data_IF_735893663124
#
_entry.id   IF_735893663124
#
_cell.length_a   1.000
_cell.length_b   1.000
_cell.length_c   1.000
_cell.angle_alpha   90.00
_cell.angle_beta   90.00
_cell.angle_gamma   90.00
#
_symmetry.space_group_name_H-M   'P 1'
#
loop_
_entity.id
_entity.type
_entity.pdbx_description
1 polymer ?
#
# COMPACT_ATOMS: atom_id res chain seq x y z
N UNK A 1 -20.99 -8.74 -12.79
CA UNK A 1 -20.07 -7.15 -12.79
C UNK A 1 -19.02 -7.54 -12.19
N UNK A 2 -17.96 -8.09 -12.37
CA UNK A 2 -17.25 -8.50 -11.50
C UNK A 2 -16.17 -6.99 -10.77
N UNK A 3 -16.52 -7.90 -9.39
CA UNK A 3 -15.57 -6.57 -8.32
C UNK A 3 -14.34 -6.86 -8.62
N UNK A 4 -13.55 -6.03 -8.78
CA UNK A 4 -12.17 -6.28 -7.92
C UNK A 4 -11.49 -5.42 -6.59
N UNK A 5 -10.75 -6.91 -6.49
CA UNK A 5 -10.35 -7.30 -5.28
C UNK A 5 -9.13 -6.72 -4.67
N UNK A 6 -9.11 -6.17 -3.54
CA UNK A 6 -8.03 -4.91 -3.15
C UNK A 6 -8.01 -5.08 -1.63
N UNK A 7 -7.06 -5.60 -1.05
CA UNK A 7 -6.96 -5.95 0.46
C UNK A 7 -5.45 -6.09 0.41
N UNK A 8 -5.29 -5.42 1.32
CA UNK A 8 -3.59 -5.43 2.13
C UNK A 8 -3.81 -5.60 3.56
N UNK A 9 -2.80 -6.44 4.53
CA UNK A 9 -3.02 -6.78 5.98
C UNK A 9 -1.51 -6.44 6.00
N UNK A 10 -1.03 -5.83 6.75
CA UNK A 10 0.28 -5.57 7.51
C UNK A 10 -0.07 -5.55 8.90
N UNK A 11 1.83 -6.29 9.48
CA UNK A 11 2.03 -6.11 10.79
C UNK A 11 3.24 -4.84 10.71
N UNK A 12 3.01 -4.19 11.94
CA UNK A 12 4.77 -3.61 11.87
C UNK A 12 4.88 -2.64 12.80
N UNK A 13 5.92 -1.57 13.15
CA UNK A 13 6.14 -0.79 13.27
C UNK A 13 5.93 0.51 12.60
N UNK A 14 5.20 1.41 13.70
CA UNK A 14 5.07 3.02 13.19
C UNK A 14 6.38 3.53 13.32
N UNK A 15 7.45 3.84 11.80
CA UNK A 15 8.44 4.89 12.14
C UNK A 15 7.90 6.06 12.74
N UNK A 16 7.26 6.56 12.22
CA UNK A 16 6.79 8.08 13.02
C UNK A 16 5.64 8.37 13.43
N UNK A 17 5.53 9.18 13.80
CA UNK A 17 3.95 9.50 14.44
C UNK A 17 2.69 10.13 13.78
N UNK A 18 2.03 9.77 13.80
CA UNK A 18 0.53 10.22 12.57
C UNK A 18 0.57 11.70 12.95
N UNK A 19 0.47 12.30 10.79
CA UNK A 19 0.76 14.20 10.83
C UNK A 19 -0.33 13.90 10.19
N UNK A 20 -1.69 15.23 10.22
CA UNK A 20 -2.58 14.93 9.12
C UNK A 20 -1.84 15.32 8.12
N UNK A 21 -2.42 14.43 6.52
CA UNK A 21 -2.35 14.57 5.85
C UNK A 21 -3.22 15.27 4.69
N UNK A 22 -4.82 15.49 4.72
CA UNK A 22 -5.38 16.53 4.24
C UNK A 22 -6.90 16.08 4.92
N UNK A 23 -8.09 16.86 4.55
CA UNK A 23 -9.16 16.50 5.16
C UNK A 23 -10.18 16.50 3.70
N UNK A 24 -10.88 15.72 3.75
CA UNK A 24 -11.99 15.30 3.02
C UNK A 24 -13.03 15.14 2.99
N UNK A 25 -14.15 16.07 2.33
CA UNK A 25 -15.83 15.90 2.74
C UNK A 25 -15.98 15.97 4.21
N UNK A 26 -15.06 16.60 5.06
CA UNK A 26 -15.66 16.88 6.54
C UNK A 26 -14.64 16.04 7.17
N UNK A 27 -13.65 14.94 6.80
CA UNK A 27 -13.01 13.83 7.51
C UNK A 27 -11.43 13.94 7.32
N UNK A 28 -11.27 14.24 8.21
CA UNK A 28 -9.39 14.27 8.30
C UNK A 28 -8.74 13.11 8.35
N UNK A 29 -7.81 12.77 7.50
CA UNK A 29 -7.04 11.78 7.23
C UNK A 29 -5.67 11.93 7.68
N UNK A 30 -4.69 11.02 8.47
CA UNK A 30 -3.36 11.29 9.15
C UNK A 30 -2.63 10.32 8.58
N UNK A 31 -1.43 10.32 7.96
CA UNK A 31 -0.22 9.87 7.77
C UNK A 31 0.75 9.33 8.50
N UNK A 32 1.25 8.12 8.13
CA UNK A 32 2.62 7.61 9.16
C UNK A 32 3.29 6.41 7.87
N UNK A 33 4.08 6.07 8.76
CA UNK A 33 5.10 4.98 7.86
C UNK A 33 5.06 3.86 8.68
N UNK A 34 4.52 2.73 8.59
CA UNK A 34 4.88 1.23 9.01
C UNK A 34 5.80 0.88 8.29
N UNK A 35 6.81 0.47 9.04
CA UNK A 35 7.95 -0.57 8.97
C UNK A 35 7.75 -2.05 9.24
N UNK A 36 7.55 -2.45 7.97
CA UNK A 36 7.15 -4.01 8.40
C UNK A 36 8.63 -4.80 7.89
N UNK A 37 9.31 -5.58 8.43
CA UNK A 37 10.53 -6.33 8.60
C UNK A 37 9.97 -7.15 7.98
N UNK A 38 11.47 -7.71 7.06
CA UNK A 38 11.21 -9.04 5.98
C UNK A 38 12.31 -9.94 6.59
N UNK A 39 12.01 -11.29 6.43
CA UNK A 39 12.85 -12.36 6.56
C UNK A 39 14.27 -11.81 6.19
N UNK A 40 14.48 -11.49 5.33
CA UNK A 40 16.00 -10.77 5.11
C UNK A 40 16.97 -10.30 5.88
N UNK A 41 15.92 -9.45 7.14
CA UNK A 41 16.16 -8.63 8.08
C UNK A 41 16.36 -7.10 7.43
N UNK A 42 15.66 -6.83 6.12
CA UNK A 42 15.29 -5.36 5.55
C UNK A 42 14.21 -4.77 6.05
N UNK A 43 13.74 -3.81 5.95
CA UNK A 43 12.44 -3.54 6.09
C UNK A 43 11.31 -2.48 5.03
N UNK A 44 10.75 -3.19 4.97
CA UNK A 44 9.70 -1.92 4.21
C UNK A 44 8.84 -1.10 4.67
N UNK A 45 9.35 0.18 3.95
CA UNK A 45 8.63 1.54 4.14
C UNK A 45 7.28 1.93 3.54
N UNK A 46 6.20 1.82 4.42
CA UNK A 46 5.42 2.23 3.35
C UNK A 46 4.19 3.46 4.21
N UNK A 47 3.90 3.99 3.24
CA UNK A 47 3.06 5.21 3.76
C UNK A 47 1.32 4.82 3.91
N UNK A 48 0.92 4.87 5.27
CA UNK A 48 -0.23 4.35 5.36
C UNK A 48 -1.05 5.76 5.79
N UNK A 49 -1.83 5.95 5.12
CA UNK A 49 -3.32 6.73 5.28
C UNK A 49 -4.51 6.42 6.39
N UNK A 50 -4.83 6.80 7.18
CA UNK A 50 -5.72 6.62 8.04
C UNK A 50 -6.78 7.40 8.75
N UNK A 51 -7.99 7.19 8.68
CA UNK A 51 -8.93 8.25 9.40
C UNK A 51 -8.65 8.15 10.45
N UNK A 52 -9.08 9.90 11.22
CA UNK A 52 -8.88 10.30 12.10
C UNK A 52 -10.12 9.29 13.43
N UNK A 53 -10.94 8.86 12.95
CA UNK A 53 -12.06 7.91 13.68
C UNK A 53 -10.98 6.81 14.03
N UNK A 54 -10.29 6.39 12.92
CA UNK A 54 -9.41 5.06 13.56
C UNK A 54 -8.30 5.26 14.59
N UNK A 55 -7.90 6.36 14.25
CA UNK A 55 -6.90 6.50 15.52
C UNK A 55 -7.56 7.45 16.65
N UNK A 56 -8.37 7.77 16.93
CA UNK A 56 -9.15 8.00 17.87
C UNK A 56 -9.16 6.42 18.88
N UNK A 57 -9.68 6.03 18.02
CA UNK A 57 -10.05 4.66 18.92
C UNK A 57 -8.90 3.37 19.16
N UNK A 58 -7.76 3.90 18.42
CA UNK A 58 -5.81 3.14 18.92
C UNK A 58 -5.38 4.19 18.14
N UNK A 59 -4.79 4.88 19.40
CA UNK A 59 -3.48 5.72 18.80
C UNK A 59 -2.35 5.04 18.34
N UNK A 60 -1.55 6.04 17.75
CA UNK A 60 -0.24 5.54 17.22
C UNK A 60 1.08 6.26 17.67
N UNK A 61 1.59 5.96 18.08
CA UNK A 61 2.68 6.58 18.35
C UNK A 61 4.60 6.26 17.67
N UNK A 62 5.30 6.73 17.69
CA UNK A 62 6.30 5.94 16.87
C UNK A 62 7.05 5.19 17.75
N UNK A 63 7.53 3.86 17.49
CA UNK A 63 7.52 2.64 17.75
C UNK A 63 6.79 1.71 18.00
N UNK A 64 5.42 2.35 17.72
CA UNK A 64 4.50 1.49 18.13
C UNK A 64 3.72 0.35 17.04
N UNK A 65 3.98 -1.28 18.01
CA UNK A 65 3.51 -2.52 16.79
C UNK A 65 1.91 -2.06 16.42
N UNK A 66 1.65 -2.14 14.90
CA UNK A 66 0.16 -2.16 14.27
C UNK A 66 0.13 -2.77 13.29
N UNK A 67 -1.52 -3.76 13.79
CA UNK A 67 -1.88 -4.08 12.49
C UNK A 67 -2.63 -3.02 11.85
N UNK A 68 -2.24 -3.55 10.32
CA UNK A 68 -3.44 -2.54 9.27
C UNK A 68 -3.84 -3.44 8.53
N UNK A 69 -5.56 -3.31 8.28
CA UNK A 69 -6.07 -3.78 7.08
C UNK A 69 -6.68 -2.43 6.09
N UNK A 70 -6.45 -3.08 5.04
CA UNK A 70 -6.94 -1.81 3.93
C UNK A 70 -7.14 -2.15 2.48
N UNK A 71 -6.94 -1.06 2.00
CA UNK A 71 -6.38 -1.41 0.38
C UNK A 71 -5.29 -0.09 0.04
N UNK A 72 -4.82 -0.58 -0.81
CA UNK A 72 -3.79 0.68 -1.94
C UNK A 72 -4.63 1.29 -2.15
N UNK A 73 -4.01 2.25 -2.62
CA UNK A 73 -4.32 3.28 -3.70
C UNK A 73 -3.30 4.18 -4.19
N UNK A 74 -3.79 4.19 -5.41
CA UNK A 74 -2.78 5.40 -5.83
C UNK A 74 -3.22 6.59 -6.11
N UNK A 75 -2.57 7.83 -6.29
CA UNK A 75 -2.44 8.99 -6.47
C UNK A 75 -1.59 9.47 -7.63
N UNK A 76 -1.70 10.56 -8.27
CA UNK A 76 -0.45 11.33 -9.27
C UNK A 76 -0.05 12.85 -8.44
N UNK A 77 1.35 12.78 -7.70
CA UNK A 77 1.45 14.03 -7.02
C UNK A 77 1.73 14.85 -8.18
N UNK A 78 1.09 15.66 -8.47
CA UNK A 78 1.31 17.21 -8.93
C UNK A 78 2.00 17.93 -8.52
N UNK A 79 2.87 18.14 -7.42
CA UNK A 79 3.52 19.08 -6.88
C UNK A 79 4.56 18.65 -7.09
N UNK A 80 5.49 19.85 -7.43
CA UNK A 80 7.24 19.72 -8.04
C UNK A 80 7.06 19.72 -9.27
N UNK A 81 8.20 18.74 -9.48
CA UNK A 81 8.61 18.83 -11.20
C UNK A 81 8.28 17.35 -11.67
N UNK A 82 6.94 17.47 -12.09
CA UNK A 82 6.55 16.29 -12.69
C UNK A 82 5.19 15.93 -12.22
N UNK A 83 4.34 15.14 -12.78
CA UNK A 83 3.89 14.06 -12.06
C UNK A 83 4.67 12.96 -11.68
N UNK A 84 4.33 12.31 -10.45
CA UNK A 84 4.96 11.29 -9.79
C UNK A 84 3.48 9.98 -9.29
N UNK A 85 3.80 8.97 -9.69
CA UNK A 85 2.60 8.45 -8.80
C UNK A 85 3.48 7.85 -7.40
N UNK A 86 1.93 7.74 -6.92
CA UNK A 86 2.36 7.72 -5.59
C UNK A 86 1.46 6.57 -5.05
N UNK A 87 1.89 5.68 -4.25
CA UNK A 87 0.74 5.07 -3.67
C UNK A 87 1.26 4.49 -2.51
N UNK A 88 -0.35 4.42 -1.57
CA UNK A 88 -0.17 4.31 -0.06
C UNK A 88 -1.59 3.12 0.79
N UNK A 89 -1.08 2.70 1.42
CA UNK A 89 -1.91 1.81 1.96
C UNK A 89 -3.33 2.46 2.31
N UNK A 90 -4.31 2.79 2.55
CA UNK A 90 -5.09 3.72 2.80
C UNK A 90 -5.87 2.41 3.91
N UNK A 91 -5.69 2.67 5.60
CA UNK A 91 -6.57 2.13 6.11
C UNK A 91 -7.79 2.20 6.43
N UNK A 92 -8.92 0.61 6.77
CA UNK A 92 -10.21 0.83 7.33
C UNK A 92 -10.01 -0.32 8.28
N UNK A 93 -9.09 -0.61 8.88
CA UNK A 93 -9.19 -1.37 10.55
C UNK A 93 -7.40 -1.22 10.90
N UNK A 94 -7.02 -0.56 12.25
CA UNK A 94 -6.26 -0.75 12.99
C UNK A 94 -6.35 -1.11 13.91
N UNK A 95 -5.41 -2.22 14.53
CA UNK A 95 -5.74 -2.89 15.74
C UNK A 95 -3.88 -2.75 16.67
N UNK A 96 -3.99 -2.25 17.61
CA UNK A 96 -2.63 -2.21 18.35
C UNK A 96 -2.03 -3.65 18.33
N UNK A 97 -0.81 -3.85 18.42
CA UNK A 97 0.11 -4.53 18.42
C UNK A 97 -0.04 -5.93 17.12
N UNK A 98 0.64 -7.34 17.34
CA UNK A 98 0.72 -7.76 16.44
C UNK A 98 1.71 -9.05 16.72
N UNK A 99 1.50 -10.41 16.37
CA UNK A 99 2.81 -11.19 16.98
C UNK A 99 4.28 -11.27 15.65
N UNK A 100 3.80 -10.82 14.89
CA UNK A 100 5.09 -11.02 13.85
C UNK A 100 5.11 -10.20 12.57
N UNK A 101 6.06 -9.60 12.17
CA UNK A 101 6.13 -8.70 11.02
C UNK A 101 5.30 -9.71 9.45
N UNK A 102 4.52 -9.34 8.78
CA UNK A 102 3.44 -9.43 8.11
C UNK A 102 3.12 -8.80 6.94
N UNK A 103 3.03 -9.41 6.29
CA UNK A 103 2.82 -8.00 4.95
C UNK A 103 2.13 -8.93 3.92
N UNK A 104 0.70 -8.83 3.41
CA UNK A 104 0.03 -9.97 2.87
C UNK A 104 -0.88 -8.97 1.77
N UNK A 105 -1.06 -8.81 0.26
CA UNK A 105 -1.74 -7.81 -0.39
C UNK A 105 -2.45 -9.01 -1.40
N UNK A 106 -3.43 -8.63 -1.54
CA UNK A 106 -4.53 -9.29 -2.86
C UNK A 106 -4.58 -8.55 -3.37
N UNK A 107 -4.63 -8.84 -4.67
CA UNK A 107 -5.35 -7.21 -5.62
C UNK A 107 -6.22 -8.77 -7.17
N UNK A 108 -6.98 -8.25 -7.91
CA UNK A 108 -7.49 -8.46 -8.62
C UNK A 108 -7.90 -7.29 -9.68
N UNK A 109 -7.32 -7.18 -10.74
CA UNK A 109 -7.94 -5.99 -11.57
C UNK A 109 -7.87 -6.45 -13.15
N UNK A 110 -7.44 -5.40 -14.12
CA UNK A 110 -7.08 -5.46 -15.05
C UNK A 110 -5.74 -5.30 -16.01
N UNK A 111 -5.25 -5.97 -16.59
CA UNK A 111 -4.06 -5.26 -16.85
C UNK A 111 -4.01 -4.12 -18.23
N UNK A 112 -3.67 -2.66 -17.53
CA UNK A 112 -3.58 -2.11 -18.41
C UNK A 112 -2.61 -1.86 -19.75
N UNK A 113 -2.13 -2.41 -19.70
CA UNK A 113 -0.52 -2.36 -20.76
C UNK A 113 -0.32 -4.14 -20.70
N UNK A 114 0.61 -4.56 -21.96
CA UNK A 114 1.14 -5.68 -22.17
C UNK A 114 2.44 -6.24 -20.97
N UNK A 115 2.32 -6.90 -20.44
CA UNK A 115 3.56 -7.52 -19.65
C UNK A 115 4.46 -7.55 -20.21
N UNK A 116 5.79 -6.55 -19.86
CA UNK A 116 7.09 -6.57 -20.46
C UNK A 116 7.95 -7.47 -19.64
N UNK A 117 8.31 -8.87 -20.10
CA UNK A 117 9.35 -9.39 -19.66
C UNK A 117 10.58 -9.00 -19.52
N UNK A 118 11.25 -9.08 -18.56
CA UNK A 118 12.98 -8.66 -18.47
C UNK A 118 13.86 -9.34 -17.52
N UNK A 119 15.02 -9.54 -17.57
CA UNK A 119 15.62 -10.40 -16.73
C UNK A 119 16.85 -9.04 -15.90
N UNK A 120 17.10 -9.39 -14.22
CA UNK A 120 17.81 -8.59 -13.84
C UNK A 120 19.12 -8.37 -13.65
N UNK A 121 19.78 -7.90 -13.95
CA UNK A 121 21.24 -8.15 -13.84
C UNK A 121 21.88 -9.38 -13.01
N UNK A 122 21.34 -10.18 -11.97
CA UNK A 122 21.54 -11.56 -11.63
C UNK A 122 20.80 -12.80 -12.44
N UNK A 123 19.87 -11.90 -13.36
CA UNK A 123 19.85 -13.27 -14.64
C UNK A 123 18.31 -13.67 -14.03
N UNK A 124 17.66 -12.80 -13.17
CA UNK A 124 16.20 -13.30 -13.00
C UNK A 124 15.24 -12.84 -13.91
N UNK A 125 14.65 -13.67 -13.64
CA UNK A 125 13.38 -13.35 -14.85
C UNK A 125 12.40 -12.58 -14.05
N UNK A 126 11.84 -11.62 -14.64
CA UNK A 126 10.77 -11.00 -13.80
C UNK A 126 9.69 -10.53 -15.00
N UNK A 127 8.82 -10.13 -14.60
CA UNK A 127 7.60 -9.26 -15.44
C UNK A 127 6.96 -8.29 -14.75
N UNK A 128 7.34 -6.72 -15.27
CA UNK A 128 6.34 -5.77 -15.06
C UNK A 128 4.89 -5.93 -15.68
N UNK A 129 4.40 -5.41 -14.71
CA UNK A 129 2.71 -5.02 -15.11
C UNK A 129 1.84 -4.14 -14.41
N UNK A 130 0.86 -3.67 -14.67
CA UNK A 130 0.07 -2.87 -13.99
C UNK A 130 -1.03 -3.25 -14.08
N UNK A 131 -1.74 -3.22 -12.93
CA UNK A 131 -3.71 -3.50 -12.96
C UNK A 131 -4.07 -2.21 -12.16
N UNK A 132 -4.96 -2.26 -12.98
CA UNK A 132 -6.06 -1.01 -12.45
C UNK A 132 -7.09 -1.59 -12.08
N UNK A 133 -7.33 -1.56 -10.39
CA UNK A 133 -8.21 -1.91 -9.79
C UNK A 133 -8.91 -0.87 -9.28
N UNK A 134 -10.73 -1.16 -9.81
CA UNK A 134 -11.61 -0.13 -9.79
C UNK A 134 -11.98 -0.35 -8.36
N UNK A 135 -12.18 1.05 -7.77
CA UNK A 135 -12.67 1.37 -6.15
C UNK A 135 -14.58 1.16 -6.92
N UNK A 136 -15.15 1.86 -5.80
CA UNK A 136 -16.69 1.60 -5.95
C UNK A 136 -17.66 2.46 -6.77
N UNK A 137 -16.51 3.66 -7.23
CA UNK A 137 -17.64 5.11 -7.37
C UNK A 137 -16.34 5.56 -8.39
N UNK A 138 -16.18 4.04 -9.55
CA UNK A 138 -15.55 4.58 -10.40
C UNK A 138 -14.55 4.98 -11.07
N UNK A 139 -13.85 5.43 -10.06
CA UNK A 139 -12.44 5.29 -10.00
C UNK A 139 -11.26 4.38 -9.70
N UNK A 140 -10.20 4.35 -10.91
CA UNK A 140 -9.05 3.25 -10.31
C UNK A 140 -8.01 3.80 -10.10
N UNK A 141 -7.45 2.64 -9.57
CA UNK A 141 -6.01 2.71 -9.07
C UNK A 141 -5.20 1.82 -10.03
N UNK A 142 -4.25 2.37 -10.31
CA UNK A 142 -3.15 2.01 -10.99
C UNK A 142 -1.68 1.49 -10.17
N UNK A 143 -1.50 0.15 -10.20
CA UNK A 143 -0.71 -0.26 -9.18
C UNK A 143 0.12 -1.01 -10.48
N UNK A 144 1.40 -0.57 -10.24
CA UNK A 144 2.61 -1.26 -10.94
C UNK A 144 3.21 -2.48 -9.78
N UNK A 145 3.21 -4.08 -11.03
CA UNK A 145 3.59 -4.77 -9.91
C UNK A 145 4.37 -5.72 -10.41
N UNK A 146 5.31 -6.52 -9.84
CA UNK A 146 6.34 -7.09 -10.46
C UNK A 146 6.25 -8.31 -10.09
N UNK A 147 6.00 -9.60 -10.89
CA UNK A 147 6.01 -10.70 -11.16
C UNK A 147 7.44 -11.18 -11.20
N UNK A 148 7.64 -12.44 -10.29
CA UNK A 148 9.12 -13.42 -10.41
C UNK A 148 9.44 -14.39 -10.84
N UNK A 149 10.31 -15.28 -11.59
CA UNK A 149 10.20 -16.73 -11.44
C UNK A 149 9.18 -16.84 -12.40
N UNK A 150 8.53 -18.15 -12.09
CA UNK A 150 7.35 -19.12 -12.83
C UNK A 150 6.14 -17.96 -13.09
N UNK A 151 5.80 -17.30 -12.03
CA UNK A 151 5.15 -16.01 -11.76
C UNK A 151 5.40 -15.21 -13.23
N UNK A 152 6.32 -15.30 -13.47
CA UNK A 152 6.65 -13.99 -14.83
C UNK A 152 6.27 -14.40 -15.69
N UNK A 153 5.85 -15.73 -16.35
CA UNK A 153 6.14 -16.14 -17.06
C UNK A 153 4.54 -16.92 -17.50
#
# INVERSE_FOLDING_TARGET
>A
MELNYNRVHLCGQAADAPVLSHINHGCAFYRFTLSVLRLSGQADKLPVIVPKALLDAVPVAAGDTVTVIGQLRSFNNKSGQGSRLVISVFAHQLTPGGESPFNQIQLSGVLCKTPVPRRTPLGREICDIILAVNRRYGRADYLPCIAWGAVAT
#
